data_IF_676384547832
#
_entry.id   IF_676384547832
#
_cell.length_a   1.000
_cell.length_b   1.000
_cell.length_c   1.000
_cell.angle_alpha   90.00
_cell.angle_beta   90.00
_cell.angle_gamma   90.00
#
_symmetry.space_group_name_H-M   'P 1'
#
loop_
_entity.id
_entity.type
_entity.pdbx_description
1 polymer ?
#
# COMPACT_ATOMS: atom_id res chain seq x y z
N UNK A 1 -10.45 -7.13 -29.31
CA UNK A 1 -10.46 -7.02 -27.93
C UNK A 1 -9.44 -7.83 -27.34
N UNK A 2 -8.26 -7.81 -26.87
CA UNK A 2 -7.47 -8.69 -26.11
C UNK A 2 -7.23 -7.97 -24.58
N UNK A 3 -7.07 -9.15 -23.83
CA UNK A 3 -6.23 -9.01 -22.67
C UNK A 3 -5.31 -9.59 -22.83
N UNK A 4 -4.11 -8.79 -22.38
CA UNK A 4 -2.63 -9.66 -22.38
C UNK A 4 -2.19 -9.41 -21.37
N UNK A 5 -1.39 -10.52 -20.84
CA UNK A 5 -0.78 -10.58 -19.27
C UNK A 5 0.60 -10.01 -19.40
N UNK A 6 0.56 -8.52 -18.97
CA UNK A 6 1.99 -8.11 -19.27
C UNK A 6 2.90 -8.29 -18.22
N UNK A 7 3.49 -9.22 -18.09
CA UNK A 7 4.92 -9.27 -17.27
C UNK A 7 6.34 -8.68 -17.31
N UNK A 8 6.32 -7.81 -18.07
CA UNK A 8 7.33 -6.96 -18.04
C UNK A 8 7.37 -5.79 -17.31
N UNK A 9 8.31 -5.83 -16.27
CA UNK A 9 8.26 -4.89 -14.99
C UNK A 9 8.93 -3.61 -15.80
N UNK A 10 9.64 -3.44 -16.72
CA UNK A 10 10.35 -1.78 -17.00
C UNK A 10 8.69 -1.37 -17.57
N UNK A 11 8.22 -2.13 -18.40
CA UNK A 11 6.79 -1.46 -19.23
C UNK A 11 5.49 -1.36 -18.01
N UNK A 12 5.35 -1.99 -17.03
CA UNK A 12 4.74 -1.71 -16.42
C UNK A 12 5.57 -0.37 -15.43
N UNK A 13 6.89 -0.20 -15.05
CA UNK A 13 7.24 0.60 -13.89
C UNK A 13 6.92 2.41 -15.23
N UNK A 14 7.20 2.07 -16.20
CA UNK A 14 7.60 3.58 -17.09
C UNK A 14 5.78 4.07 -16.65
N UNK A 15 4.84 2.72 -16.72
CA UNK A 15 3.25 3.87 -16.92
C UNK A 15 3.01 4.12 -16.00
N UNK A 16 3.10 3.34 -14.96
CA UNK A 16 3.01 3.60 -13.30
C UNK A 16 3.61 5.04 -12.60
N UNK A 17 4.85 5.26 -13.46
CA UNK A 17 5.92 6.75 -12.69
C UNK A 17 4.89 7.94 -13.50
N UNK A 18 3.97 7.63 -14.54
CA UNK A 18 3.23 9.06 -15.14
C UNK A 18 2.46 9.71 -13.71
N UNK A 19 2.32 8.72 -12.57
CA UNK A 19 1.71 9.82 -11.58
C UNK A 19 1.94 8.59 -10.13
N UNK A 20 2.87 8.71 -9.86
CA UNK A 20 3.75 7.80 -8.99
C UNK A 20 2.89 8.20 -7.39
N UNK A 21 2.83 9.02 -7.30
CA UNK A 21 2.00 9.36 -5.54
C UNK A 21 0.17 8.81 -5.96
N UNK A 22 -0.19 8.32 -7.00
CA UNK A 22 -1.25 7.37 -7.40
C UNK A 22 -0.96 5.86 -7.49
N UNK A 23 0.18 5.86 -7.99
CA UNK A 23 1.00 4.19 -8.01
C UNK A 23 1.83 4.07 -6.81
N UNK A 24 2.02 4.53 -6.08
CA UNK A 24 3.04 4.43 -4.93
C UNK A 24 2.85 2.93 -4.21
N UNK A 25 2.05 2.41 -3.81
CA UNK A 25 1.62 0.98 -3.51
C UNK A 25 2.29 -0.06 -4.68
N UNK A 26 1.36 0.08 -6.27
CA UNK A 26 2.08 -0.88 -7.02
C UNK A 26 3.52 -0.80 -7.42
N UNK A 27 3.89 0.58 -7.46
CA UNK A 27 5.21 0.71 -7.93
C UNK A 27 6.51 0.05 -6.87
N UNK A 28 5.92 -0.58 -5.58
CA UNK A 28 6.67 -0.77 -4.84
C UNK A 28 6.65 -2.46 -4.86
N UNK A 29 5.27 -2.90 -5.51
CA UNK A 29 4.92 -4.05 -5.45
C UNK A 29 6.03 -4.80 -6.49
N UNK A 30 6.20 -3.73 -7.16
CA UNK A 30 7.44 -4.35 -8.55
C UNK A 30 8.66 -4.42 -8.18
N UNK A 31 8.95 -4.51 -7.03
CA UNK A 31 10.37 -5.28 -5.85
C UNK A 31 10.66 -6.68 -5.92
N UNK A 32 11.55 -7.29 -6.24
CA UNK A 32 11.79 -8.32 -6.41
C UNK A 32 11.22 -8.92 -4.96
N UNK A 33 10.54 -9.23 -4.44
CA UNK A 33 9.71 -9.63 -3.42
C UNK A 33 8.68 -10.06 -3.49
N UNK A 34 7.77 -8.96 -4.42
CA UNK A 34 6.50 -9.03 -4.86
C UNK A 34 6.32 -9.21 -6.00
N UNK A 35 7.27 -9.25 -6.87
CA UNK A 35 6.72 -8.55 -8.41
C UNK A 35 6.25 -10.37 -9.04
N UNK A 36 7.02 -11.30 -8.25
CA UNK A 36 7.02 -12.81 -8.76
C UNK A 36 5.20 -13.32 -8.13
N UNK A 37 4.80 -12.47 -7.24
CA UNK A 37 3.38 -13.02 -6.45
C UNK A 37 2.18 -11.68 -7.49
N UNK A 38 2.81 -11.22 -8.35
CA UNK A 38 1.71 -10.04 -9.01
C UNK A 38 1.33 -10.31 -10.62
N UNK A 39 0.16 -10.18 -10.55
CA UNK A 39 -0.20 -10.71 -11.99
C UNK A 39 -0.65 -9.17 -12.89
N UNK A 40 -0.47 -9.03 -13.80
CA UNK A 40 -0.85 -7.59 -14.33
C UNK A 40 -1.42 -7.68 -15.91
N UNK A 41 -2.80 -7.65 -15.63
CA UNK A 41 -3.23 -8.14 -16.87
C UNK A 41 -3.43 -6.38 -17.33
N UNK A 42 -2.93 -6.44 -19.02
CA UNK A 42 -3.35 -5.19 -19.87
C UNK A 42 -4.64 -5.60 -20.58
N UNK A 43 -5.56 -4.89 -20.30
CA UNK A 43 -6.75 -4.89 -21.53
C UNK A 43 -6.09 -3.70 -22.79
N UNK A 44 -5.78 -3.88 -24.04
CA UNK A 44 -5.76 -2.77 -25.04
C UNK A 44 -6.66 -3.05 -25.82
N UNK A 45 -6.98 -1.25 -26.27
CA UNK A 45 -8.50 -1.40 -27.51
C UNK A 45 -7.44 -0.25 -28.20
N UNK A 46 -7.91 -0.79 -29.54
CA UNK A 46 -7.19 0.26 -30.87
C UNK A 46 -6.68 1.70 -30.60
N UNK A 47 -7.23 2.48 -29.61
CA UNK A 47 -7.15 3.49 -28.81
C UNK A 47 -6.93 3.72 -27.65
N UNK A 48 -6.92 2.92 -26.96
CA UNK A 48 -6.47 2.98 -25.37
C UNK A 48 -6.25 1.58 -24.71
N UNK A 49 -5.04 1.75 -23.78
CA UNK A 49 -4.88 1.05 -22.91
C UNK A 49 -5.39 1.19 -21.43
N UNK A 50 -5.94 -0.05 -20.88
CA UNK A 50 -6.50 -0.10 -19.61
C UNK A 50 -5.96 -1.12 -18.46
N UNK A 51 -5.32 -0.54 -17.56
CA UNK A 51 -4.34 -1.58 -16.28
C UNK A 51 -5.06 -1.85 -16.00
N UNK A 52 -5.03 -3.30 -15.44
CA UNK A 52 -5.27 -3.96 -14.13
C UNK A 52 -4.23 -4.65 -13.77
N UNK A 53 -4.18 -4.13 -12.47
CA UNK A 53 -3.20 -4.74 -11.34
C UNK A 53 -3.72 -5.54 -10.44
N UNK A 54 -3.66 -6.59 -10.34
CA UNK A 54 -4.54 -8.19 -9.39
C UNK A 54 -3.02 -8.65 -8.91
N UNK A 55 -3.23 -8.22 -7.75
CA UNK A 55 -1.92 -8.52 -6.52
C UNK A 55 -2.79 -9.81 -6.08
N UNK A 56 -2.29 -10.91 -6.18
CA UNK A 56 -2.50 -12.53 -6.10
C UNK A 56 -1.71 -12.84 -4.86
N UNK A 57 -2.56 -12.45 -3.96
CA UNK A 57 -2.24 -13.01 -2.35
C UNK A 57 -2.50 -12.50 -1.20
N UNK A 58 -4.09 -12.65 -0.63
CA UNK A 58 -4.56 -12.44 0.46
C UNK A 58 -4.91 -10.55 0.96
N UNK A 59 -4.21 -10.07 0.34
CA UNK A 59 -4.59 -8.69 1.03
C UNK A 59 -5.43 -7.80 -0.29
N UNK A 60 -6.23 -7.39 0.41
CA UNK A 60 -7.69 -6.43 -0.01
C UNK A 60 -7.17 -5.29 -1.07
N UNK A 61 -6.44 -5.08 -1.02
CA UNK A 61 -5.35 -3.64 -2.16
C UNK A 61 -5.67 -3.68 -3.28
N UNK A 62 -6.91 -3.32 -3.80
CA UNK A 62 -7.39 -3.08 -4.74
C UNK A 62 -6.68 -3.33 -6.33
N UNK A 63 -7.91 -3.42 -7.29
CA UNK A 63 -7.41 -3.23 -8.59
C UNK A 63 -7.60 -1.77 -8.99
N UNK A 64 -7.08 -1.21 -9.97
CA UNK A 64 -7.31 0.12 -10.13
C UNK A 64 -7.20 0.10 -11.98
N UNK A 65 -8.43 0.55 -12.60
CA UNK A 65 -8.38 0.86 -14.05
C UNK A 65 -7.67 2.10 -14.18
N UNK A 66 -6.84 2.21 -14.92
CA UNK A 66 -5.82 3.47 -15.18
C UNK A 66 -7.03 3.85 -16.58
N UNK A 67 -7.40 4.75 -16.83
CA UNK A 67 -7.92 5.50 -17.98
C UNK A 67 -7.05 6.45 -18.11
N UNK A 68 -6.59 6.49 -19.92
CA UNK A 68 -6.40 8.20 -20.24
C UNK A 68 -7.78 8.85 -20.12
N UNK A 69 -7.76 10.68 -20.47
CA UNK A 69 -9.01 11.35 -20.32
C UNK A 69 -9.60 11.26 -21.90
N UNK A 70 -10.47 10.98 -21.82
CA UNK A 70 -11.83 11.18 -23.14
C UNK A 70 -11.78 9.44 -23.87
N UNK A 71 -12.31 8.44 -23.18
CA UNK A 71 -12.95 7.36 -23.91
C UNK A 71 -14.83 7.13 -23.69
N UNK A 72 -15.83 6.82 -23.85
CA UNK A 72 -16.92 6.22 -23.44
C UNK A 72 -16.84 5.35 -24.12
N UNK A 73 -17.02 4.39 -23.65
CA UNK A 73 -17.04 2.36 -23.94
C UNK A 73 -18.51 2.47 -23.48
N UNK A 74 -18.53 1.35 -24.89
CA UNK A 74 -19.75 0.31 -25.13
C UNK A 74 -20.27 -0.42 -23.58
N UNK A 75 -21.42 -0.67 -23.49
CA UNK A 75 -22.12 -2.02 -22.75
C UNK A 75 -21.23 -3.18 -22.79
N UNK A 76 -20.26 -4.18 -22.34
CA UNK A 76 -20.30 -5.31 -22.35
C UNK A 76 -18.63 -5.82 -21.90
N UNK A 77 -18.44 -5.51 -20.46
CA UNK A 77 -17.25 -6.15 -20.35
C UNK A 77 -17.84 -6.53 -18.85
N UNK A 78 -17.47 -7.63 -18.21
CA UNK A 78 -17.82 -7.80 -17.01
C UNK A 78 -16.96 -7.36 -15.85
N UNK A 79 -17.48 -6.07 -15.62
CA UNK A 79 -16.73 -4.83 -14.99
C UNK A 79 -16.57 -5.57 -13.03
N UNK A 80 -15.38 -6.18 -12.76
CA UNK A 80 -14.69 -6.15 -11.39
C UNK A 80 -14.57 -4.68 -11.31
N UNK A 81 -15.86 -4.24 -10.61
CA UNK A 81 -15.58 -2.81 -10.00
C UNK A 81 -15.20 -3.49 -8.35
N UNK A 82 -14.31 -3.70 -7.68
CA UNK A 82 -13.79 -3.54 -6.48
C UNK A 82 -14.01 -1.98 -6.43
N UNK A 83 -15.42 -1.63 -6.60
CA UNK A 83 -15.34 -0.35 -5.36
C UNK A 83 -15.19 -0.60 -4.18
N UNK A 84 -13.62 -0.24 -3.32
CA UNK A 84 -13.27 0.29 -2.53
C UNK A 84 -14.96 1.56 -2.07
N UNK A 85 -15.83 0.58 -1.00
CA UNK A 85 -17.16 1.64 -0.97
C UNK A 85 -17.00 3.26 -0.14
N UNK A 86 -15.44 3.20 0.02
CA UNK A 86 -14.87 4.08 1.03
C UNK A 86 -13.72 5.53 0.14
N UNK A 87 -14.25 6.29 -0.18
CA UNK A 87 -13.42 7.75 -0.29
C UNK A 87 -12.23 7.67 0.76
N UNK A 88 -11.17 7.56 0.27
CA UNK A 88 -10.21 7.70 0.91
C UNK A 88 -8.76 9.28 0.21
N UNK A 89 -8.49 9.68 0.88
CA UNK A 89 -7.43 10.63 0.27
C UNK A 89 -5.61 10.19 0.22
N UNK A 90 -4.90 10.33 -0.20
CA UNK A 90 -3.90 9.94 -0.78
C UNK A 90 -2.89 11.08 -0.48
N UNK A 91 -1.76 10.97 0.75
CA UNK A 91 -1.10 11.81 0.93
C UNK A 91 0.18 11.57 0.69
N UNK A 92 1.01 12.55 0.61
CA UNK A 92 2.18 12.35 0.08
C UNK A 92 3.15 13.57 1.21
N UNK A 93 4.07 12.88 1.47
CA UNK A 93 4.97 14.19 2.65
C UNK A 93 6.05 14.62 1.70
N UNK A 94 5.96 15.92 0.90
CA UNK A 94 6.65 16.80 0.37
C UNK A 94 7.46 17.08 0.61
N UNK A 95 7.49 17.61 1.61
CA UNK A 95 8.49 18.52 2.74
C UNK A 95 8.81 17.81 3.97
N UNK A 96 10.12 17.24 3.96
CA UNK A 96 10.42 16.24 4.83
C UNK A 96 11.04 17.00 5.72
N UNK A 97 11.49 18.90 6.07
CA UNK A 97 12.32 19.35 7.19
C UNK A 97 10.99 19.53 7.88
N UNK A 98 9.88 19.54 7.60
CA UNK A 98 8.87 19.70 8.82
C UNK A 98 8.47 18.70 9.85
N UNK A 99 8.71 17.20 9.10
CA UNK A 99 9.25 16.24 10.29
C UNK A 99 10.22 16.27 11.54
N UNK A 100 11.46 17.00 11.36
CA UNK A 100 12.56 16.98 12.01
C UNK A 100 12.45 17.68 13.19
N UNK A 101 11.48 17.92 13.83
CA UNK A 101 10.83 18.68 14.96
C UNK A 101 10.65 17.76 15.89
N UNK A 102 9.89 16.88 15.37
CA UNK A 102 8.96 15.84 16.30
C UNK A 102 10.25 14.87 17.19
N UNK A 103 9.74 15.00 18.20
CA UNK A 103 10.50 13.89 19.53
C UNK A 103 10.57 12.97 19.18
N UNK A 104 11.75 11.82 18.66
CA UNK A 104 11.78 10.67 18.93
C UNK A 104 11.95 9.73 19.66
N UNK A 105 12.33 9.79 21.29
CA UNK A 105 13.29 9.38 22.20
C UNK A 105 12.72 8.30 22.67
N UNK A 106 10.78 8.39 22.88
CA UNK A 106 10.57 7.37 23.26
C UNK A 106 10.08 6.11 22.34
N UNK A 107 10.53 6.49 20.62
CA UNK A 107 9.99 5.46 19.72
C UNK A 107 11.21 4.37 19.73
N UNK A 108 10.30 3.24 19.96
CA UNK A 108 10.60 1.51 20.09
C UNK A 108 10.58 1.56 18.74
N UNK A 109 11.45 0.42 17.88
CA UNK A 109 11.55 -0.35 16.58
C UNK A 109 10.84 -1.74 17.36
N UNK A 110 10.20 -2.19 16.62
CA UNK A 110 8.87 -2.88 16.93
C UNK A 110 9.35 -4.29 15.75
N UNK A 111 9.88 -5.42 16.30
CA UNK A 111 10.49 -6.60 15.62
C UNK A 111 9.59 -7.89 15.54
N UNK A 112 10.10 -8.55 15.25
CA UNK A 112 9.48 -10.35 14.71
C UNK A 112 9.49 -11.04 16.12
N UNK A 113 9.87 -10.88 17.20
CA UNK A 113 9.73 -10.92 18.62
C UNK A 113 8.19 -10.36 19.22
N UNK A 114 7.94 -8.72 19.18
CA UNK A 114 6.60 -8.09 18.98
C UNK A 114 5.34 -8.73 18.26
N UNK A 115 5.25 -9.73 17.27
CA UNK A 115 4.53 -9.78 16.12
C UNK A 115 3.44 -10.20 17.19
N UNK A 116 3.15 -10.97 18.07
CA UNK A 116 1.76 -11.60 18.68
C UNK A 116 1.51 -10.12 20.23
N UNK A 117 1.83 -9.52 20.95
CA UNK A 117 1.81 -7.97 20.82
C UNK A 117 1.15 -7.32 20.01
N UNK A 118 1.36 -7.02 19.13
CA UNK A 118 1.02 -6.37 17.79
C UNK A 118 -0.09 -6.83 16.99
N UNK A 119 -0.29 -8.14 16.90
CA UNK A 119 -1.09 -8.53 16.70
C UNK A 119 -2.59 -8.56 17.71
N UNK A 120 -2.40 -8.23 18.86
CA UNK A 120 -3.24 -8.14 19.76
C UNK A 120 -3.65 -6.93 19.56
N UNK A 121 -2.59 -6.14 19.44
CA UNK A 121 -2.95 -4.47 20.01
C UNK A 121 -4.15 -3.99 18.43
N UNK A 122 -3.34 -4.38 17.71
CA UNK A 122 -4.01 -3.93 16.39
C UNK A 122 -5.98 -4.43 16.36
N UNK A 123 -6.07 -5.91 17.07
CA UNK A 123 -7.41 -6.65 16.70
C UNK A 123 -8.00 -5.94 17.90
N UNK A 124 -7.71 -5.27 19.17
CA UNK A 124 -8.29 -4.74 20.11
C UNK A 124 -8.49 -2.81 19.06
N UNK A 125 -7.56 -2.59 18.92
CA UNK A 125 -7.70 -1.01 18.77
C UNK A 125 -8.34 -0.32 16.99
N UNK A 126 -8.03 -1.49 16.19
CA UNK A 126 -8.06 -1.10 14.54
C UNK A 126 -9.24 -2.36 14.30
N UNK A 127 -10.50 -2.54 14.71
CA UNK A 127 -11.01 -3.80 13.38
C UNK A 127 -11.09 -3.75 12.33
N UNK A 128 -10.56 -5.09 11.36
CA UNK A 128 -10.35 -5.04 10.44
C UNK A 128 -9.19 -4.40 9.91
N UNK A 129 -8.30 -4.25 10.44
CA UNK A 129 -6.80 -4.16 10.38
C UNK A 129 -6.13 -4.92 9.23
N UNK A 130 -5.45 -4.28 8.62
CA UNK A 130 -4.36 -4.74 7.25
C UNK A 130 -3.25 -5.36 8.03
N UNK A 131 -2.76 -5.61 8.75
CA UNK A 131 -1.73 -5.84 9.65
C UNK A 131 -1.38 -7.25 9.32
N UNK A 132 -0.28 -7.51 8.90
CA UNK A 132 0.54 -9.18 8.59
C UNK A 132 2.05 -8.93 8.77
N UNK A 133 2.14 -10.24 9.52
CA UNK A 133 3.70 -10.58 9.79
C UNK A 133 4.82 -9.90 9.16
N UNK A 134 4.50 -10.20 7.96
CA UNK A 134 5.40 -9.67 7.02
C UNK A 134 5.89 -7.81 6.86
N UNK A 135 4.96 -7.43 7.28
CA UNK A 135 4.88 -5.91 7.52
C UNK A 135 6.45 -5.99 8.75
N UNK A 136 6.30 -6.54 9.62
CA UNK A 136 7.45 -6.61 10.75
C UNK A 136 9.28 -7.18 9.70
N UNK A 137 8.71 -8.13 8.47
CA UNK A 137 10.48 -8.32 8.08
C UNK A 137 10.80 -6.92 7.39
N UNK A 138 10.04 -6.26 6.95
CA UNK A 138 10.76 -5.11 6.32
C UNK A 138 11.75 -4.08 7.37
N UNK A 139 11.66 -4.35 8.26
CA UNK A 139 12.67 -3.92 9.40
C UNK A 139 12.33 -2.12 10.01
N UNK A 140 10.85 -1.92 9.60
CA UNK A 140 10.18 -0.34 9.44
C UNK A 140 9.08 -0.52 10.68
N UNK A 141 9.05 -1.26 11.21
CA UNK A 141 7.47 -1.27 12.20
C UNK A 141 7.64 -0.19 14.13
N UNK A 142 7.70 0.78 13.87
CA UNK A 142 7.28 1.43 15.31
C UNK A 142 6.73 1.66 15.98
N UNK A 143 6.64 1.83 17.64
CA UNK A 143 6.03 1.94 18.46
C UNK A 143 6.33 3.16 19.40
N UNK A 144 5.06 3.51 20.66
CA UNK A 144 5.41 4.48 21.70
C UNK A 144 5.04 3.37 22.87
N UNK A 145 5.69 3.47 24.26
CA UNK A 145 5.03 2.69 24.89
C UNK A 145 4.36 3.80 26.26
N UNK A 146 4.20 3.66 26.68
CA UNK A 146 3.24 4.40 27.92
C UNK A 146 3.23 3.48 29.23
N UNK A 147 4.06 3.21 30.29
CA UNK A 147 4.06 2.37 31.19
C UNK A 147 4.49 0.98 31.26
N UNK A 148 5.43 0.63 29.89
CA UNK A 148 5.54 -0.09 29.50
C UNK A 148 4.18 -0.89 28.20
N UNK A 149 3.40 -0.44 28.67
CA UNK A 149 2.35 -1.02 27.65
C UNK A 149 2.31 0.05 26.07
N UNK A 150 2.20 -0.91 25.08
CA UNK A 150 2.17 -0.27 23.57
C UNK A 150 1.03 0.64 23.46
N UNK A 151 1.02 1.84 23.43
CA UNK A 151 0.54 3.56 23.22
C UNK A 151 -0.54 3.78 21.75
N UNK A 152 0.95 3.44 21.07
CA UNK A 152 0.67 3.47 19.53
C UNK A 152 1.76 2.70 18.87
N UNK A 153 1.51 2.61 17.20
CA UNK A 153 2.06 1.79 16.34
C UNK A 153 1.91 2.42 14.91
N UNK A 154 2.91 1.84 14.41
CA UNK A 154 2.78 2.39 12.60
C UNK A 154 3.93 1.66 11.89
N UNK A 155 3.28 1.11 10.49
CA UNK A 155 4.74 0.66 9.77
C UNK A 155 4.46 0.87 8.50
N UNK A 156 5.64 0.82 7.81
CA UNK A 156 5.55 1.24 6.25
C UNK A 156 4.32 -0.76 5.77
N UNK A 157 3.31 -0.16 5.24
CA UNK A 157 2.77 -1.18 3.97
C UNK A 157 3.54 -1.39 3.10
N UNK A 158 4.30 -0.76 2.29
CA UNK A 158 4.96 -1.02 1.11
C UNK A 158 6.56 -0.08 1.40
N UNK A 159 7.34 -0.85 0.59
CA UNK A 159 9.41 0.05 0.58
C UNK A 159 9.65 -0.84 -0.65
N UNK A 160 10.05 0.01 -1.60
CA UNK A 160 10.69 -0.50 -2.25
C UNK A 160 12.20 0.33 -2.43
N UNK A 161 13.60 0.53 -2.10
CA UNK A 161 14.29 1.43 -2.13
C UNK A 161 15.11 1.43 -3.72
N UNK A 162 14.78 0.24 -4.37
CA UNK A 162 15.01 0.35 -5.71
C UNK A 162 14.21 1.95 -6.92
N UNK A 163 12.97 1.44 -6.55
CA UNK A 163 12.08 2.46 -6.99
C UNK A 163 11.83 3.78 -5.97
N UNK A 164 12.00 4.37 -5.01
CA UNK A 164 12.46 5.51 -4.03
C UNK A 164 10.66 5.55 -3.43
N UNK A 165 10.50 4.60 -3.34
CA UNK A 165 8.95 4.62 -2.49
C UNK A 165 8.57 3.85 -1.25
N UNK A 166 8.29 4.41 -0.73
CA UNK A 166 7.48 4.31 0.85
C UNK A 166 6.04 4.47 0.99
N UNK A 167 5.50 3.45 1.50
CA UNK A 167 3.63 4.00 2.13
C UNK A 167 4.01 3.44 3.55
N UNK A 168 3.21 4.51 4.43
CA UNK A 168 3.86 4.12 5.42
C UNK A 168 1.70 3.84 5.47
N UNK A 169 1.56 2.37 6.29
CA UNK A 169 0.01 2.45 7.21
C UNK A 169 -0.16 1.48 8.49
N UNK A 170 -0.79 1.10 8.62
CA UNK A 170 -1.19 -0.01 10.22
C UNK A 170 -1.10 1.59 11.35
N UNK A 171 -1.58 3.02 10.67
CA UNK A 171 -1.11 3.71 12.07
C UNK A 171 -2.27 3.81 13.02
N UNK A 172 -2.62 3.02 13.95
CA UNK A 172 -3.03 2.75 14.92
C UNK A 172 -2.62 3.33 16.73
N UNK A 173 -3.01 4.27 17.37
CA UNK A 173 -3.39 4.65 18.57
C UNK A 173 -4.21 3.85 19.05
N UNK A 174 -3.74 3.38 20.88
CA UNK A 174 -4.75 2.77 21.98
C UNK A 174 -5.98 3.73 22.32
N UNK A 175 -7.26 3.30 22.42
CA UNK A 175 -8.44 4.30 22.66
C UNK A 175 -7.91 4.77 23.96
N UNK A 176 -7.38 3.97 24.72
CA UNK A 176 -6.87 4.95 25.88
C UNK A 176 -5.82 6.04 26.10
N UNK A 177 -5.39 6.25 24.84
CA UNK A 177 -4.28 7.17 24.34
C UNK A 177 -4.84 8.19 23.43
N UNK A 178 -5.81 8.15 22.83
CA UNK A 178 -6.37 8.93 21.86
C UNK A 178 -6.63 10.44 22.41
N UNK A 179 -6.90 11.60 21.73
CA UNK A 179 -7.79 12.88 22.22
C UNK A 179 -9.21 12.52 22.06
#
# INVERSE_FOLDING_TARGET
MSIVSLHDRQVILDLLKHDPQRHVYHIGDLDDVQFNKTICPLHTSRNSAHHCILQSSRSPFAAFILRPPRTRLSRRSQRFHHRVPWTHYRMALVDKDHIAQFDTNDVVELTMDNEAELAAFYNDHCPGNAFHRRMLETGSFFGVRVDGTLACAAGLHVMSPRYGVAAIGTVTTSQAYRN
#
